data_IF_964266823161
#
_entry.id   IF_964266823161
#
_cell.length_a   1.000
_cell.length_b   1.000
_cell.length_c   1.000
_cell.angle_alpha   90.00
_cell.angle_beta   90.00
_cell.angle_gamma   90.00
#
_symmetry.space_group_name_H-M   'P 1'
#
loop_
_entity.id
_entity.type
_entity.pdbx_description
1 polymer ?
#
# COMPACT_ATOMS: atom_id res chain seq x y z
N UNK A 1 18.91 6.19 -1.67
CA UNK A 1 17.76 5.01 -2.12
C UNK A 1 17.66 5.06 -0.53
N UNK A 2 16.80 5.30 0.65
CA UNK A 2 16.24 5.10 1.49
C UNK A 2 14.81 4.01 1.60
N UNK A 3 14.56 3.13 2.53
CA UNK A 3 13.58 1.99 2.61
C UNK A 3 12.90 2.59 4.17
N UNK A 4 11.46 3.05 3.56
CA UNK A 4 10.54 3.01 4.67
C UNK A 4 9.77 1.88 5.07
N UNK A 5 9.59 1.77 6.34
CA UNK A 5 8.01 0.80 6.52
C UNK A 5 6.90 1.96 6.94
N UNK A 6 5.96 1.21 5.82
CA UNK A 6 4.76 2.30 5.74
C UNK A 6 3.38 1.35 6.20
N UNK A 7 2.35 1.90 6.97
CA UNK A 7 0.76 1.65 7.21
C UNK A 7 0.14 2.26 6.57
N UNK A 8 -0.96 1.98 5.97
CA UNK A 8 -2.16 2.39 4.93
C UNK A 8 -3.15 1.56 5.51
N UNK A 9 -4.27 2.29 5.78
CA UNK A 9 -5.91 1.84 5.56
C UNK A 9 -6.76 1.90 3.85
N UNK A 10 -6.98 1.34 3.64
CA UNK A 10 -7.27 1.06 2.36
C UNK A 10 -9.05 0.67 2.52
N UNK A 11 -9.68 1.18 1.65
CA UNK A 11 -11.39 1.31 1.82
C UNK A 11 -11.70 -0.29 0.77
N UNK A 12 -12.08 -1.77 0.97
CA UNK A 12 -12.57 -2.56 0.40
C UNK A 12 -13.20 -2.00 -0.65
N UNK A 13 -12.74 -2.45 -2.05
CA UNK A 13 -13.13 -2.53 -3.21
C UNK A 13 -13.80 -4.30 -3.72
N UNK A 14 -14.93 -3.75 -4.25
CA UNK A 14 -15.67 -4.78 -5.13
C UNK A 14 -14.86 -6.00 -5.86
N UNK A 15 -13.65 -5.57 -6.06
CA UNK A 15 -12.93 -6.47 -7.03
C UNK A 15 -11.40 -6.82 -6.42
N UNK A 16 -10.31 -7.62 -6.57
CA UNK A 16 -9.35 -7.90 -5.98
C UNK A 16 -8.77 -6.75 -6.30
N UNK A 17 -8.25 -6.91 -8.12
CA UNK A 17 -7.54 -6.02 -8.74
C UNK A 17 -7.85 -4.80 -8.06
N UNK A 18 -9.28 -3.91 -8.29
CA UNK A 18 -9.42 -2.65 -8.18
C UNK A 18 -8.68 -2.26 -6.60
N UNK A 19 -9.14 -3.19 -5.69
CA UNK A 19 -8.34 -3.25 -4.21
C UNK A 19 -6.71 -3.14 -4.51
N UNK A 20 -5.75 -4.16 -5.33
CA UNK A 20 -4.70 -4.02 -5.56
C UNK A 20 -4.05 -2.76 -6.17
N UNK A 21 -4.72 -1.88 -7.34
CA UNK A 21 -4.31 -0.90 -7.76
C UNK A 21 -4.45 0.27 -6.56
N UNK A 22 -5.62 0.50 -6.03
CA UNK A 22 -6.08 1.32 -5.12
C UNK A 22 -4.53 1.28 -3.86
N UNK A 23 -4.37 0.34 -2.99
CA UNK A 23 -3.30 0.13 -2.53
C UNK A 23 -1.90 0.43 -3.43
N UNK A 24 -1.25 0.13 -4.66
CA UNK A 24 -0.38 0.55 -5.25
C UNK A 24 -0.53 2.06 -5.43
N UNK A 25 -1.16 2.58 -5.25
CA UNK A 25 -1.58 3.92 -5.98
C UNK A 25 -1.20 4.80 -4.83
N UNK A 26 -1.84 4.44 -3.54
CA UNK A 26 -1.95 5.10 -2.47
C UNK A 26 -0.37 4.94 -1.69
N UNK A 27 0.37 3.61 -1.87
CA UNK A 27 1.76 3.43 -1.48
C UNK A 27 2.62 4.05 -2.08
N UNK A 28 2.41 4.69 -3.61
CA UNK A 28 2.85 5.44 -4.60
C UNK A 28 3.04 7.08 -3.99
N UNK A 29 2.17 7.29 -3.29
CA UNK A 29 2.54 8.97 -2.50
C UNK A 29 3.16 8.50 -1.98
N UNK A 30 3.74 7.78 -1.40
CA UNK A 30 5.10 8.06 -0.29
C UNK A 30 6.08 7.18 -0.18
N UNK A 31 5.86 6.74 -1.55
CA UNK A 31 7.42 5.83 -2.34
C UNK A 31 6.52 5.16 -3.08
N UNK A 32 8.12 4.94 -3.76
CA UNK A 32 7.95 3.60 -5.31
C UNK A 32 7.37 2.35 -4.07
N UNK A 33 6.38 1.44 -3.76
CA UNK A 33 6.42 0.49 -3.21
C UNK A 33 7.52 -0.92 -3.87
N UNK A 34 7.99 -1.62 -2.73
CA UNK A 34 8.66 -2.46 -3.15
C UNK A 34 7.87 -4.10 -2.83
N UNK A 35 7.50 -4.16 -1.79
CA UNK A 35 6.52 -5.30 -1.42
C UNK A 35 5.41 -4.46 0.05
N UNK A 36 4.41 -4.96 -0.13
CA UNK A 36 3.17 -4.93 0.23
C UNK A 36 2.28 -6.22 0.65
N UNK A 37 1.46 -6.22 2.30
CA UNK A 37 0.47 -7.15 2.24
C UNK A 37 -0.78 -6.59 3.57
N UNK A 38 -1.34 -7.43 2.88
CA UNK A 38 -2.61 -6.76 3.94
C UNK A 38 -2.43 -7.67 4.96
N UNK A 39 -2.80 -7.01 6.22
CA UNK A 39 -2.13 -7.69 7.77
C UNK A 39 -3.43 -8.06 8.55
N UNK A 40 -4.82 -6.95 8.03
CA UNK A 40 -5.80 -6.98 8.56
C UNK A 40 -7.03 -6.65 7.48
N UNK A 41 -8.24 -7.28 8.13
CA UNK A 41 -9.41 -6.89 7.12
C UNK A 41 -10.41 -6.64 7.89
N UNK A 42 -10.34 -5.44 8.27
CA UNK A 42 -12.06 -5.01 8.80
C UNK A 42 -13.39 -5.14 8.01
N UNK A 43 -14.21 -5.85 8.14
CA UNK A 43 -15.07 -5.91 7.25
C UNK A 43 -16.30 -4.87 7.90
N UNK A 44 -16.32 -4.55 9.88
CA UNK A 44 -17.23 -3.50 10.09
C UNK A 44 -17.50 -2.63 9.03
N UNK A 45 -16.20 -2.17 9.20
CA UNK A 45 -15.70 -0.30 8.54
C UNK A 45 -15.54 -0.61 6.94
N UNK A 46 -15.07 -1.86 6.79
CA UNK A 46 -14.86 -2.08 5.35
C UNK A 46 -13.57 -1.46 4.75
N UNK A 47 -12.97 -1.88 5.60
CA UNK A 47 -11.48 -1.30 5.03
C UNK A 47 -9.99 -2.64 5.34
N UNK A 48 -8.86 -2.64 4.69
CA UNK A 48 -7.98 -3.27 5.17
C UNK A 48 -7.16 -2.65 5.48
N UNK A 49 -6.43 -3.03 6.13
CA UNK A 49 -4.92 -2.50 6.90
C UNK A 49 -3.54 -3.12 5.91
N UNK A 50 -2.77 -2.66 5.30
CA UNK A 50 -1.86 -2.82 4.63
C UNK A 50 -0.09 -2.23 5.27
N UNK A 51 0.67 -3.29 5.08
CA UNK A 51 2.03 -3.06 5.51
C UNK A 51 2.55 -2.75 4.24
N UNK A 52 3.70 -1.93 4.16
CA UNK A 52 4.20 -1.98 3.16
C UNK A 52 5.67 -1.47 3.26
N UNK A 53 6.89 -1.57 2.04
CA UNK A 53 7.96 -1.04 2.27
C UNK A 53 8.02 -0.46 0.75
N UNK A 54 8.09 1.06 1.17
CA UNK A 54 8.50 1.93 0.18
C UNK A 54 9.84 2.44 -0.12
N UNK A 55 10.60 2.56 -1.17
CA UNK A 55 11.58 3.42 -1.20
C UNK A 55 11.20 5.01 -1.99
N UNK A 56 12.11 5.94 -0.76
CA UNK A 56 12.25 7.14 -1.48
C UNK A 56 13.12 7.64 -1.70
N UNK A 57 14.16 8.36 -2.75
CA UNK A 57 14.96 8.80 -3.73
C UNK A 57 14.74 8.54 -4.75
N UNK A 58 15.61 9.67 -5.45
CA UNK A 58 15.71 9.27 -7.13
C UNK A 58 16.66 7.35 -7.09
N UNK A 59 15.92 6.59 -7.88
CA UNK A 59 16.63 5.76 -8.58
C UNK A 59 17.45 6.64 -9.64
N UNK A 60 19.01 7.00 -9.03
CA UNK A 60 19.97 7.64 -10.07
C UNK A 60 20.27 6.99 -11.52
N UNK A 61 20.11 7.23 -12.67
CA UNK A 61 19.53 6.36 -13.97
C UNK A 61 21.32 6.76 -14.43
#
# INVERSE_FOLDING_TARGET
>A
MTTHFITAEIDIQETPTQLQQVIEAELKKQGEPLRWAITSVDEEQQKVAVEAVVTTGSIES
#
